data_IF_599518917242
#
_entry.id   IF_599518917242
#
_cell.length_a   1.000
_cell.length_b   1.000
_cell.length_c   1.000
_cell.angle_alpha   90.00
_cell.angle_beta   90.00
_cell.angle_gamma   90.00
#
_symmetry.space_group_name_H-M   'P 1'
#
loop_
_entity.id
_entity.type
_entity.pdbx_description
1 polymer ?
#
# COMPACT_ATOMS: atom_id res chain seq x y z
N UNK A 1 4.99 -6.31 14.10
CA UNK A 1 5.88 -7.68 14.18
C UNK A 1 7.42 -8.02 13.87
N UNK A 2 7.75 -6.96 12.91
CA UNK A 2 8.93 -6.73 12.63
C UNK A 2 9.97 -5.31 13.31
N UNK A 3 9.12 -4.51 13.71
CA UNK A 3 9.93 -3.41 14.71
C UNK A 3 9.37 -3.92 16.21
N UNK A 4 8.35 -4.88 16.48
CA UNK A 4 8.19 -5.71 17.18
C UNK A 4 9.51 -6.84 18.28
N UNK A 5 10.17 -6.71 17.12
CA UNK A 5 11.30 -8.01 17.12
C UNK A 5 12.68 -7.53 17.16
N UNK A 6 12.96 -5.94 16.70
CA UNK A 6 14.07 -5.12 16.96
C UNK A 6 15.00 -5.37 18.33
N UNK A 7 14.25 -5.33 19.40
CA UNK A 7 15.15 -5.51 20.62
C UNK A 7 15.93 -6.85 20.77
N UNK A 8 14.94 -7.59 20.12
CA UNK A 8 15.64 -9.14 20.19
C UNK A 8 17.19 -8.98 19.07
N UNK A 9 16.66 -8.73 18.02
CA UNK A 9 17.66 -8.06 16.71
C UNK A 9 19.09 -7.32 17.42
N UNK A 10 18.72 -6.85 18.19
CA UNK A 10 20.02 -5.78 19.12
C UNK A 10 20.75 -7.19 20.09
N UNK A 11 20.08 -7.43 20.86
CA UNK A 11 20.55 -8.33 22.00
C UNK A 11 21.02 -9.58 21.49
N UNK A 12 20.94 -9.78 20.28
CA UNK A 12 21.47 -11.09 19.89
C UNK A 12 23.12 -10.32 19.33
N UNK A 13 22.68 -9.30 18.27
CA UNK A 13 24.15 -8.93 17.76
C UNK A 13 25.09 -8.14 18.64
N UNK A 14 24.19 -7.62 19.84
CA UNK A 14 25.40 -7.36 20.96
C UNK A 14 26.20 -8.85 21.90
N UNK A 15 24.81 -9.74 22.06
CA UNK A 15 25.54 -10.97 22.66
C UNK A 15 27.17 -11.72 22.02
N UNK A 16 26.56 -11.50 20.50
CA UNK A 16 27.10 -12.51 19.45
C UNK A 16 28.49 -11.43 19.85
N UNK A 17 28.59 -10.34 19.35
CA UNK A 17 29.85 -9.34 19.16
C UNK A 17 31.04 -9.12 20.77
N UNK A 18 30.00 -9.52 21.85
CA UNK A 18 30.70 -10.05 22.40
C UNK A 18 31.46 -11.34 23.03
N UNK A 19 31.01 -12.30 22.28
CA UNK A 19 31.64 -13.62 22.39
C UNK A 19 32.85 -13.43 21.26
N UNK A 20 32.64 -12.73 20.10
CA UNK A 20 34.02 -12.88 19.22
C UNK A 20 34.93 -11.76 19.87
N UNK A 21 34.56 -10.37 20.28
CA UNK A 21 35.62 -9.82 21.07
C UNK A 21 36.48 -10.50 22.49
N UNK A 22 35.83 -11.51 22.88
CA UNK A 22 36.90 -12.16 23.81
C UNK A 22 37.14 -13.50 23.26
N UNK A 23 37.15 -13.45 21.93
CA UNK A 23 37.98 -14.73 20.95
C UNK A 23 37.57 -16.09 21.91
N UNK A 24 36.12 -16.22 21.77
CA UNK A 24 35.63 -17.48 22.32
C UNK A 24 36.27 -18.55 21.12
N UNK A 25 35.91 -19.80 21.39
CA UNK A 25 36.43 -20.86 20.99
C UNK A 25 35.79 -21.08 19.60
N UNK A 26 34.37 -20.34 19.12
CA UNK A 26 33.75 -20.05 17.78
C UNK A 26 33.51 -19.24 17.86
N UNK A 27 34.31 -18.46 17.81
CA UNK A 27 34.31 -16.77 16.96
C UNK A 27 34.04 -16.56 15.69
N UNK A 28 34.30 -17.60 15.09
CA UNK A 28 34.28 -17.30 13.61
C UNK A 28 32.88 -17.96 13.62
N UNK A 29 32.82 -18.90 13.26
CA UNK A 29 31.36 -19.11 13.61
C UNK A 29 29.80 -18.25 13.92
N UNK A 30 30.19 -17.26 15.01
CA UNK A 30 29.34 -16.57 15.57
C UNK A 30 29.71 -15.32 14.31
N UNK A 31 30.80 -14.43 14.50
CA UNK A 31 30.84 -13.73 13.58
C UNK A 31 30.49 -14.28 11.89
N UNK A 32 30.19 -15.21 11.46
CA UNK A 32 29.41 -15.44 10.15
C UNK A 32 28.20 -15.77 10.27
N UNK A 33 27.50 -15.92 11.28
CA UNK A 33 26.02 -16.18 11.89
C UNK A 33 25.66 -14.28 11.80
N UNK A 34 26.49 -13.94 12.62
CA UNK A 34 26.03 -12.31 12.66
C UNK A 34 25.93 -11.81 11.36
N UNK A 35 26.89 -11.87 10.28
CA UNK A 35 26.47 -11.21 9.42
C UNK A 35 25.60 -12.14 8.42
N UNK A 36 25.21 -13.15 8.24
CA UNK A 36 24.32 -13.79 7.57
C UNK A 36 23.03 -13.13 8.19
N UNK A 37 22.65 -13.09 9.58
CA UNK A 37 21.42 -12.24 10.20
C UNK A 37 21.16 -11.01 9.87
N UNK A 38 22.32 -10.14 10.02
CA UNK A 38 22.48 -9.17 9.33
C UNK A 38 21.87 -8.32 7.86
N UNK A 39 22.57 -9.79 7.01
CA UNK A 39 22.06 -9.46 5.34
C UNK A 39 20.68 -10.11 5.28
N UNK A 40 20.15 -11.46 6.80
CA UNK A 40 18.51 -11.50 6.31
C UNK A 40 18.02 -10.17 6.80
N UNK A 41 17.88 -9.39 7.80
CA UNK A 41 17.49 -8.30 8.19
C UNK A 41 17.63 -6.97 6.96
N UNK A 42 18.28 -6.80 6.44
CA UNK A 42 18.18 -5.88 5.35
C UNK A 42 17.44 -6.51 4.43
N UNK A 43 17.29 -7.54 4.12
CA UNK A 43 16.60 -8.11 3.00
C UNK A 43 15.24 -7.98 3.36
N UNK A 44 14.81 -8.23 4.37
CA UNK A 44 13.68 -8.37 4.94
C UNK A 44 12.79 -6.65 4.97
N UNK A 45 13.77 -6.10 5.64
CA UNK A 45 13.31 -4.76 5.34
C UNK A 45 13.32 -3.95 3.92
N UNK A 46 13.76 -4.37 2.87
CA UNK A 46 13.65 -4.27 1.80
C UNK A 46 12.49 -4.43 1.13
N UNK A 47 12.42 -5.52 1.51
CA UNK A 47 10.91 -6.26 0.83
C UNK A 47 9.67 -6.25 1.09
N UNK A 48 9.86 -5.77 2.58
CA UNK A 48 9.14 -4.76 3.25
C UNK A 48 8.19 -3.95 2.54
N UNK A 49 9.26 -3.00 2.70
CA UNK A 49 9.10 -1.36 1.96
C UNK A 49 8.80 -1.89 0.69
N UNK A 50 9.62 -2.17 -0.67
CA UNK A 50 8.41 -2.59 -1.77
C UNK A 50 7.35 -3.15 -1.61
N UNK A 51 7.00 -3.86 -0.51
CA UNK A 51 5.81 -4.35 -0.45
C UNK A 51 4.53 -3.32 -0.18
N UNK A 52 4.67 -2.92 0.46
CA UNK A 52 4.27 -1.13 1.22
C UNK A 52 4.15 -0.52 -0.15
N UNK A 53 4.81 0.20 -0.80
CA UNK A 53 4.74 1.11 -1.76
C UNK A 53 3.88 0.31 -2.96
N UNK A 54 3.95 -1.13 -3.16
CA UNK A 54 3.01 -1.67 -4.31
C UNK A 54 1.40 -2.17 -3.72
N UNK A 55 1.08 -1.48 -2.28
CA UNK A 55 -0.11 -1.89 -1.41
C UNK A 55 -0.54 -0.42 -1.87
N UNK A 56 0.41 0.73 -1.25
CA UNK A 56 -0.52 1.77 -1.54
C UNK A 56 -0.81 2.22 -3.17
N UNK A 57 0.29 2.03 -4.19
CA UNK A 57 -0.37 1.72 -5.82
C UNK A 57 -1.53 1.37 -6.08
N UNK A 58 -1.74 -0.23 -5.38
CA UNK A 58 -2.92 -0.92 -5.68
C UNK A 58 -3.96 0.20 -5.12
N UNK A 59 -3.69 0.36 -3.97
CA UNK A 59 -5.25 1.43 -3.17
C UNK A 59 -5.44 2.62 -3.96
N UNK A 60 -4.55 3.41 -4.39
CA UNK A 60 -4.59 4.34 -5.20
C UNK A 60 -5.47 4.29 -6.60
N UNK A 61 -5.02 2.59 -7.33
CA UNK A 61 -6.00 2.26 -8.46
C UNK A 61 -7.04 2.00 -8.25
N UNK A 62 -7.21 1.44 -7.10
CA UNK A 62 -9.08 1.07 -6.63
C UNK A 62 -9.67 2.13 -6.37
N UNK A 63 -9.24 3.11 -6.08
CA UNK A 63 -9.49 4.56 -5.77
C UNK A 63 -9.98 5.06 -7.43
N UNK A 64 -8.86 5.25 -7.97
CA UNK A 64 -8.95 5.75 -9.50
C UNK A 64 -10.23 5.17 -9.87
N UNK A 65 -10.12 4.05 -10.01
CA UNK A 65 -11.36 2.61 -10.80
C UNK A 65 -12.81 3.25 -10.22
N UNK A 66 -13.18 3.35 -8.98
CA UNK A 66 -14.29 3.37 -8.42
C UNK A 66 -14.45 5.04 -8.52
N UNK A 67 -13.49 5.51 -8.38
CA UNK A 67 -14.05 6.97 -8.82
C UNK A 67 -14.85 7.78 -10.33
N UNK A 68 -13.84 6.66 -11.20
CA UNK A 68 -14.33 6.49 -12.89
C UNK A 68 -15.35 5.93 -12.65
N UNK A 69 -15.57 4.88 -12.31
CA UNK A 69 -17.35 4.41 -12.34
C UNK A 69 -18.46 5.48 -11.40
N UNK A 70 -18.15 5.83 -11.05
CA UNK A 70 -18.99 6.93 -10.12
C UNK A 70 -19.50 8.29 -11.47
N UNK A 71 -17.93 8.55 -11.77
CA UNK A 71 -18.48 9.65 -12.99
C UNK A 71 -19.42 8.96 -14.12
N UNK A 72 -18.47 8.25 -14.38
CA UNK A 72 -19.62 7.23 -15.96
C UNK A 72 -20.83 7.02 -15.40
N UNK A 73 -21.35 6.32 -14.41
CA UNK A 73 -22.57 6.42 -13.45
C UNK A 73 -23.34 7.81 -13.70
N UNK A 74 -22.65 9.16 -13.32
CA UNK A 74 -23.22 9.90 -13.66
C UNK A 74 -23.79 10.50 -14.94
N UNK A 75 -21.96 10.36 -15.37
CA UNK A 75 -22.75 11.27 -17.02
C UNK A 75 -24.07 10.35 -17.46
N UNK A 76 -23.51 8.55 -17.88
CA UNK A 76 -24.72 8.59 -18.18
C UNK A 76 -26.47 8.39 -17.97
N UNK A 77 -26.53 9.16 -16.84
CA UNK A 77 -27.99 9.40 -16.28
C UNK A 77 -28.03 10.77 -16.81
N UNK A 78 -27.17 11.47 -17.13
CA UNK A 78 -27.46 13.01 -17.71
C UNK A 78 -27.29 13.10 -19.14
N UNK A 79 -27.00 12.02 -19.96
CA UNK A 79 -26.61 11.42 -21.58
C UNK A 79 -28.57 11.31 -21.32
N UNK A 80 -28.75 10.14 -20.90
CA UNK A 80 -30.26 9.26 -20.67
C UNK A 80 -31.56 11.07 -20.42
N UNK A 81 -31.08 11.38 -19.58
CA UNK A 81 -32.14 12.56 -19.62
C UNK A 81 -31.95 13.64 -20.68
N UNK A 82 -30.97 13.77 -21.50
CA UNK A 82 -30.52 14.92 -22.21
C UNK A 82 -31.08 14.26 -23.95
N UNK A 83 -31.00 12.58 -23.79
CA UNK A 83 -31.80 11.91 -24.71
C UNK A 83 -33.35 11.99 -25.09
N UNK A 84 -33.72 12.49 -23.71
CA UNK A 84 -35.09 12.68 -23.76
C UNK A 84 -36.16 13.71 -24.64
N UNK A 85 -36.22 13.48 -25.75
CA UNK A 85 -36.95 14.37 -26.70
C UNK A 85 -38.52 14.63 -26.63
N UNK A 86 -39.20 14.13 -24.92
CA UNK A 86 -40.09 14.76 -24.58
C UNK A 86 -40.06 16.02 -24.29
N UNK A 87 -40.25 16.85 -25.16
CA UNK A 87 -40.84 18.45 -24.76
C UNK A 87 -41.89 18.82 -23.59
N UNK A 88 -42.46 18.15 -23.38
CA UNK A 88 -44.02 18.17 -23.23
C UNK A 88 -45.30 18.65 -24.37
N UNK A 89 -46.44 18.51 -23.76
CA UNK A 89 -47.26 19.33 -24.55
C UNK A 89 -48.02 20.29 -24.32
N UNK A 90 -47.75 21.19 -23.14
CA UNK A 90 -48.61 22.27 -22.76
C UNK A 90 -46.94 22.92 -21.99
N UNK A 91 -47.93 24.50 -22.45
CA UNK A 91 -46.19 25.36 -21.69
C UNK A 91 -45.68 25.27 -20.41
N UNK A 92 -46.86 25.06 -18.86
CA UNK A 92 -46.31 24.86 -18.09
C UNK A 92 -45.42 23.52 -18.11
N UNK A 93 -45.42 22.19 -18.97
CA UNK A 93 -44.59 21.40 -19.10
C UNK A 93 -43.52 21.52 -19.78
N UNK A 94 -43.59 22.63 -20.62
CA UNK A 94 -42.14 23.27 -21.29
C UNK A 94 -41.42 24.06 -20.43
N UNK A 95 -42.24 24.75 -19.88
CA UNK A 95 -41.30 25.68 -18.25
C UNK A 95 -40.82 25.01 -17.13
N UNK A 96 -41.55 23.48 -17.17
CA UNK A 96 -40.69 22.69 -15.86
C UNK A 96 -39.36 22.30 -16.34
N UNK A 97 -39.64 21.77 -17.66
CA UNK A 97 -38.34 21.31 -18.38
C UNK A 97 -37.54 22.31 -18.37
N UNK A 98 -37.25 23.36 -18.51
CA UNK A 98 -36.27 24.54 -18.74
C UNK A 98 -35.57 25.20 -17.26
N UNK A 99 -36.60 24.66 -16.30
CA UNK A 99 -36.05 24.74 -14.80
C UNK A 99 -35.49 23.82 -14.02
#
# INVERSE_FOLDING_TARGET
EIDAREDSFKLISDSGSSLVERNHFAASEVAEKLNSLSEEKIGLLSLWEDRRVLYEQCMDLQLFYRDTEQADTWMAKQEAFLENTDLGDSLDSVEALIK
#
